data_IF_017274741101
#
_entry.id   IF_017274741101
#
_cell.length_a   1.000
_cell.length_b   1.000
_cell.length_c   1.000
_cell.angle_alpha   90.00
_cell.angle_beta   90.00
_cell.angle_gamma   90.00
#
_symmetry.space_group_name_H-M   'P 1'
#
loop_
_entity.id
_entity.type
_entity.pdbx_description
1 polymer ?
#
# COMPACT_ATOMS: atom_id res chain seq x y z
N UNK A 1 13.69 15.39 -46.78
CA UNK A 1 13.75 14.21 -46.45
C UNK A 1 14.09 14.09 -44.74
N UNK A 2 13.34 13.36 -43.76
CA UNK A 2 12.65 12.68 -42.74
C UNK A 2 13.03 13.95 -41.49
N UNK A 3 11.91 14.28 -41.18
CA UNK A 3 11.05 13.36 -39.71
C UNK A 3 12.05 13.17 -38.85
N UNK A 4 12.07 13.81 -37.76
CA UNK A 4 10.93 14.20 -36.58
C UNK A 4 11.18 13.94 -35.47
N UNK A 5 11.27 14.92 -34.13
CA UNK A 5 10.29 14.68 -32.99
C UNK A 5 10.71 13.58 -32.23
N UNK A 6 11.83 13.31 -31.35
CA UNK A 6 12.53 12.58 -30.56
C UNK A 6 12.76 12.68 -29.39
N UNK A 7 12.73 14.19 -28.43
CA UNK A 7 12.94 13.94 -27.36
C UNK A 7 11.85 14.86 -26.28
N UNK A 8 10.64 14.04 -26.12
CA UNK A 8 9.68 14.54 -25.49
C UNK A 8 9.27 12.83 -24.59
N UNK A 9 10.29 11.58 -24.77
CA UNK A 9 10.39 10.32 -24.00
C UNK A 9 10.72 10.20 -22.61
N UNK A 10 11.62 10.71 -22.15
CA UNK A 10 12.07 10.58 -20.55
C UNK A 10 10.89 11.04 -19.40
N UNK A 11 10.84 12.00 -19.28
CA UNK A 11 9.90 12.55 -18.16
C UNK A 11 8.56 11.99 -17.68
N UNK A 12 8.03 10.65 -18.40
CA UNK A 12 6.93 10.07 -17.87
C UNK A 12 7.16 8.96 -16.67
N UNK A 13 8.75 8.41 -17.29
CA UNK A 13 8.62 7.23 -16.20
C UNK A 13 8.63 7.47 -14.50
N UNK A 14 9.12 8.61 -14.25
CA UNK A 14 9.58 8.95 -12.94
C UNK A 14 7.99 9.28 -12.16
N UNK A 15 7.12 9.47 -13.02
CA UNK A 15 5.50 10.06 -12.09
C UNK A 15 5.12 9.19 -12.19
N UNK A 16 5.16 7.82 -12.69
CA UNK A 16 4.72 6.53 -12.38
C UNK A 16 4.82 5.57 -11.90
N UNK A 17 5.49 5.75 -10.68
CA UNK A 17 6.15 4.76 -9.75
C UNK A 17 5.09 5.33 -8.73
N UNK A 18 4.69 6.22 -8.03
CA UNK A 18 3.78 7.12 -7.37
C UNK A 18 1.87 6.55 -7.65
N UNK A 19 1.47 5.28 -8.43
CA UNK A 19 0.12 5.44 -8.87
C UNK A 19 0.27 3.56 -8.81
N UNK A 20 1.08 3.44 -8.05
CA UNK A 20 0.83 2.22 -7.33
C UNK A 20 0.32 2.43 -6.38
N UNK A 21 -1.20 1.45 -6.38
CA UNK A 21 -2.44 1.37 -4.72
C UNK A 21 -3.67 2.07 -5.08
N UNK A 22 -3.90 2.65 -5.93
CA UNK A 22 -5.22 3.23 -6.47
C UNK A 22 -5.95 2.47 -7.08
N UNK A 23 -6.58 1.46 -7.09
CA UNK A 23 -7.64 0.27 -7.52
C UNK A 23 -7.21 -0.79 -7.06
N UNK A 24 -7.81 -0.59 -5.79
CA UNK A 24 -8.10 -2.06 -5.46
C UNK A 24 -9.36 -2.21 -5.14
N UNK A 25 -9.85 -2.68 -6.52
CA UNK A 25 -11.44 -3.32 -6.69
C UNK A 25 -11.08 -4.91 -5.79
N UNK A 26 -11.98 -4.93 -4.78
CA UNK A 26 -12.37 -6.24 -3.86
C UNK A 26 -11.26 -7.59 -4.02
N UNK A 27 -9.89 -6.73 -3.17
CA UNK A 27 -8.92 -8.27 -2.97
C UNK A 27 -8.66 -7.61 -1.39
N UNK A 28 -8.91 -7.03 -0.61
CA UNK A 28 -8.48 -7.02 0.78
C UNK A 28 -8.93 -8.60 1.23
N UNK A 29 -8.00 -9.42 2.38
CA UNK A 29 -8.09 -10.60 2.68
C UNK A 29 -9.23 -10.39 3.76
N UNK A 30 -10.00 -11.52 3.00
CA UNK A 30 -11.04 -11.78 3.80
C UNK A 30 -10.22 -12.20 5.23
N UNK A 31 -11.20 -11.09 6.23
CA UNK A 31 -10.90 -11.26 7.69
C UNK A 31 -12.02 -12.38 8.52
N UNK A 32 -11.25 -13.73 7.97
CA UNK A 32 -11.78 -15.22 8.80
C UNK A 32 -11.75 -14.81 10.41
N UNK A 33 -12.12 -13.92 10.81
CA UNK A 33 -12.01 -13.52 11.78
C UNK A 33 -10.66 -13.71 12.99
N UNK A 34 -9.51 -14.61 12.11
CA UNK A 34 -8.28 -14.67 12.56
C UNK A 34 -7.09 -14.25 11.38
N UNK A 35 -6.65 -13.35 11.83
CA UNK A 35 -5.52 -12.95 10.95
C UNK A 35 -4.20 -12.95 11.52
N UNK A 36 -3.58 -13.54 10.47
CA UNK A 36 -1.72 -13.12 10.60
C UNK A 36 -1.06 -12.55 10.53
N UNK A 37 -0.56 -11.05 11.08
CA UNK A 37 0.31 -10.27 10.92
C UNK A 37 1.49 -10.36 10.61
N UNK A 38 2.31 -10.57 9.27
CA UNK A 38 3.77 -10.63 9.21
C UNK A 38 4.69 -9.61 10.32
N UNK A 39 5.61 -9.88 10.24
CA UNK A 39 6.34 -9.16 11.00
C UNK A 39 6.51 -7.79 10.38
N UNK A 40 6.79 -7.70 9.34
CA UNK A 40 7.19 -6.55 8.78
C UNK A 40 6.45 -5.46 7.98
N UNK A 41 5.32 -5.51 8.80
CA UNK A 41 4.05 -4.88 8.19
C UNK A 41 2.89 -4.84 9.52
N UNK A 42 2.16 -3.88 9.33
CA UNK A 42 1.19 -3.10 10.72
C UNK A 42 -0.03 -2.91 9.65
N UNK A 43 -1.07 -3.27 9.82
CA UNK A 43 -2.00 -3.41 8.97
C UNK A 43 -3.21 -2.73 9.84
N UNK A 44 -3.71 -1.26 9.29
CA UNK A 44 -4.44 -0.22 9.66
C UNK A 44 -5.72 -0.63 9.18
N UNK A 45 -6.81 -1.07 10.42
CA UNK A 45 -8.65 -1.25 10.35
C UNK A 45 -9.14 -0.50 10.81
N UNK A 46 -10.27 -0.23 9.77
CA UNK A 46 -11.43 0.60 9.91
C UNK A 46 -12.65 -0.27 10.30
N UNK A 47 -13.67 0.54 11.19
CA UNK A 47 -14.79 -0.42 11.45
C UNK A 47 -15.65 1.02 10.91
N UNK A 48 -17.13 0.14 10.03
CA UNK A 48 -17.55 1.00 9.58
C UNK A 48 -17.43 2.59 8.97
N UNK A 49 -16.09 2.86 8.10
CA UNK A 49 -15.23 4.08 7.96
C UNK A 49 -14.57 5.08 8.44
N UNK A 50 -14.50 4.47 10.32
CA UNK A 50 -14.06 4.62 10.81
C UNK A 50 -12.78 4.38 11.23
N UNK A 51 -11.17 4.99 11.61
CA UNK A 51 -10.09 4.65 11.96
C UNK A 51 -10.56 3.62 13.31
N UNK A 52 -10.09 2.21 13.26
CA UNK A 52 -10.49 1.59 14.53
C UNK A 52 -8.99 1.59 15.38
N UNK A 53 -7.94 0.76 14.78
CA UNK A 53 -7.05 0.79 15.02
C UNK A 53 -5.55 0.14 14.25
N UNK A 54 -4.54 -0.32 14.63
CA UNK A 54 -3.47 -0.42 13.99
C UNK A 54 -3.59 -2.42 14.34
N UNK A 55 -3.25 -2.99 13.46
CA UNK A 55 -2.90 -4.46 14.02
C UNK A 55 -1.37 -4.63 13.81
N UNK A 56 -0.72 -4.77 14.92
CA UNK A 56 0.59 -5.21 14.78
C UNK A 56 0.90 -6.47 14.83
N UNK A 57 2.20 -7.05 14.31
CA UNK A 57 2.63 -8.34 13.82
C UNK A 57 2.45 -9.46 14.92
N UNK A 58 2.05 -10.31 14.30
CA UNK A 58 1.45 -11.76 14.86
C UNK A 58 -0.35 -11.95 15.01
N UNK A 59 -0.20 -12.58 15.76
CA UNK A 59 -2.36 -12.57 15.90
C UNK A 59 -2.68 -11.87 16.34
N UNK A 60 -3.71 -11.92 15.22
CA UNK A 60 -5.11 -10.48 15.58
C UNK A 60 -6.28 -10.99 15.29
N UNK A 61 -7.38 -10.75 16.05
CA UNK A 61 -8.48 -11.19 15.86
C UNK A 61 -9.24 -9.67 15.33
N UNK A 62 -10.21 -10.15 14.27
CA UNK A 62 -11.17 -8.94 13.50
C UNK A 62 -12.24 -9.38 12.97
N UNK A 63 -13.46 -8.88 13.37
CA UNK A 63 -14.94 -8.92 12.68
C UNK A 63 -15.19 -9.15 11.62
N UNK A 64 -15.32 -9.71 10.54
CA UNK A 64 -15.88 -9.64 9.33
C UNK A 64 -16.50 -8.69 8.82
N UNK A 65 -17.57 -8.75 9.62
CA UNK A 65 -18.89 -7.95 8.95
C UNK A 65 -18.37 -6.25 9.39
N UNK A 66 -17.63 -6.17 10.04
CA UNK A 66 -17.39 -4.77 10.98
C UNK A 66 -16.61 -3.87 10.89
N UNK A 67 -15.00 -4.88 10.58
CA UNK A 67 -13.82 -4.53 10.78
C UNK A 67 -13.56 -4.51 9.42
N UNK A 68 -12.81 -3.45 8.46
CA UNK A 68 -12.02 -3.80 7.27
C UNK A 68 -10.45 -3.13 7.20
N UNK A 69 -9.56 -4.01 6.76
CA UNK A 69 -8.74 -3.86 6.33
C UNK A 69 -8.42 -2.55 5.42
N UNK A 70 -7.88 -1.20 6.09
CA UNK A 70 -7.59 0.16 4.85
C UNK A 70 -6.60 0.15 4.35
N UNK A 71 -5.06 -0.29 4.88
CA UNK A 71 -4.26 0.08 4.71
C UNK A 71 -3.11 -0.82 4.85
N UNK A 72 -2.00 -1.20 4.50
CA UNK A 72 -1.22 -2.19 5.04
C UNK A 72 0.35 -1.06 4.93
N UNK A 73 0.90 -0.91 5.87
CA UNK A 73 2.26 -0.01 6.26
C UNK A 73 3.45 -0.81 6.66
N UNK A 74 4.08 -0.77 5.09
CA UNK A 74 5.38 -1.82 5.52
C UNK A 74 6.07 -1.23 6.79
N UNK A 75 7.29 -1.85 7.40
CA UNK A 75 7.35 -1.00 8.74
C UNK A 75 9.28 -1.15 8.10
N UNK A 76 9.42 -1.68 7.10
CA UNK A 76 11.06 -1.50 6.22
C UNK A 76 10.95 -0.10 5.82
N UNK A 77 12.48 0.34 6.32
CA UNK A 77 12.60 1.60 6.10
C UNK A 77 12.55 2.05 4.77
N UNK A 78 12.22 2.99 3.80
CA UNK A 78 12.64 3.68 2.56
C UNK A 78 13.69 3.97 3.09
N UNK A 79 14.73 3.13 1.94
CA UNK A 79 15.72 3.67 2.13
C UNK A 79 15.74 4.58 0.96
N UNK A 80 15.87 6.32 1.24
CA UNK A 80 15.80 7.60 0.33
C UNK A 80 17.02 7.31 0.33
N UNK A 81 17.42 7.16 -1.17
CA UNK A 81 18.59 7.24 -1.80
C UNK A 81 18.66 8.51 -1.71
N UNK A 82 20.11 9.17 -0.93
CA UNK A 82 20.26 10.41 -0.48
C UNK A 82 21.45 10.53 -1.98
N UNK A 83 20.94 11.84 -3.07
CA UNK A 83 21.70 12.22 -4.32
C UNK A 83 23.00 12.41 -4.09
N UNK A 84 24.14 12.05 -3.83
CA UNK A 84 25.57 12.11 -3.51
C UNK A 84 25.59 14.06 -4.90
N UNK A 85 26.03 14.58 -3.61
CA UNK A 85 26.82 15.75 -4.68
C UNK A 85 28.17 16.45 -5.05
#
# INVERSE_FOLDING_TARGET
MFAGRVFTGLTRKLLKDSVHKRCFALRTPINTGILFVPEKEAWVVERLGKFYKALSPGLNFCIPFVDRIAYVQSLKEVAIEIPDQ
#
